data_IF_010163028359
#
_entry.id   IF_010163028359
#
_cell.length_a   1.000
_cell.length_b   1.000
_cell.length_c   1.000
_cell.angle_alpha   90.00
_cell.angle_beta   90.00
_cell.angle_gamma   90.00
#
_symmetry.space_group_name_H-M   'P 1'
#
loop_
_entity.id
_entity.type
_entity.pdbx_description
1 polymer ?
#
# COMPACT_ATOMS: atom_id res chain seq x y z
N UNK A 1 -6.54 14.56 -7.51
CA UNK A 1 -5.47 15.14 -7.21
C UNK A 1 -5.57 14.79 -5.64
N UNK A 2 -4.71 13.31 -5.26
CA UNK A 2 -4.66 12.84 -3.78
C UNK A 2 -4.10 14.03 -2.76
N UNK A 3 -4.10 14.16 -1.70
CA UNK A 3 -3.55 14.21 -0.66
C UNK A 3 -1.98 13.93 -0.40
N UNK A 4 -1.12 14.77 -0.25
CA UNK A 4 0.03 13.88 0.73
C UNK A 4 0.19 13.05 2.00
N UNK A 5 -1.08 13.57 2.90
CA UNK A 5 -1.41 12.54 3.84
C UNK A 5 -1.74 11.49 3.35
N UNK A 6 -2.94 11.30 2.19
CA UNK A 6 -3.09 9.92 1.72
C UNK A 6 -2.06 9.15 1.01
N UNK A 7 -1.44 9.58 0.31
CA UNK A 7 -0.37 9.14 -0.08
C UNK A 7 0.48 8.21 0.73
N UNK A 8 1.18 8.83 1.75
CA UNK A 8 1.88 8.30 3.37
C UNK A 8 0.62 7.29 3.88
N UNK A 9 -0.50 7.33 3.59
CA UNK A 9 -0.80 6.44 4.54
C UNK A 9 -1.01 5.15 3.80
N UNK A 10 -1.42 5.44 2.31
CA UNK A 10 -1.54 4.47 1.27
C UNK A 10 0.00 3.65 1.40
N UNK A 11 0.86 4.56 1.43
CA UNK A 11 2.56 3.86 1.80
C UNK A 11 2.86 2.90 2.48
N UNK A 12 1.78 3.47 3.69
CA UNK A 12 2.11 2.80 4.91
C UNK A 12 1.38 1.09 5.03
N UNK A 13 0.71 1.51 4.48
CA UNK A 13 -0.33 -0.17 4.53
C UNK A 13 0.68 -0.45 3.56
N UNK A 14 1.74 -0.24 2.34
CA UNK A 14 1.98 -0.95 1.89
C UNK A 14 3.64 -1.57 2.13
N UNK A 15 4.35 -0.88 2.78
CA UNK A 15 5.23 -1.09 4.40
C UNK A 15 4.81 -2.01 5.09
N UNK A 16 3.89 -2.23 5.60
CA UNK A 16 3.65 -3.12 6.50
C UNK A 16 2.77 -4.20 6.19
N UNK A 17 2.13 -4.46 5.09
CA UNK A 17 2.62 -5.59 4.20
C UNK A 17 3.78 -6.15 3.95
N UNK A 18 4.70 -5.90 3.49
CA UNK A 18 5.76 -6.05 3.10
C UNK A 18 6.53 -6.79 4.23
N UNK A 19 6.35 -5.86 5.87
CA UNK A 19 6.81 -6.64 6.88
C UNK A 19 6.46 -8.42 7.42
N UNK A 20 5.11 -8.02 6.97
CA UNK A 20 4.12 -9.42 7.92
C UNK A 20 4.49 -10.61 6.90
N UNK A 21 4.56 -10.25 5.36
CA UNK A 21 4.90 -11.74 4.53
C UNK A 21 6.17 -12.00 4.83
N UNK A 22 6.32 -13.44 4.61
CA UNK A 22 7.41 -14.33 4.17
C UNK A 22 8.36 -14.23 3.46
N UNK A 23 9.52 -14.43 3.06
CA UNK A 23 10.72 -13.73 2.25
C UNK A 23 10.29 -14.45 0.84
N UNK A 24 9.55 -15.44 1.04
CA UNK A 24 9.08 -16.72 -0.35
C UNK A 24 8.13 -16.16 -0.85
N UNK A 25 6.97 -15.26 0.32
CA UNK A 25 5.67 -14.42 -0.37
C UNK A 25 6.34 -13.19 -0.58
N UNK A 26 7.53 -12.72 -1.00
CA UNK A 26 7.77 -11.26 -1.56
C UNK A 26 7.68 -10.77 0.14
N UNK A 27 8.10 -11.11 1.06
CA UNK A 27 8.41 -10.43 2.23
C UNK A 27 9.60 -9.55 2.79
N UNK A 28 10.15 -8.92 2.96
CA UNK A 28 11.05 -7.99 3.62
C UNK A 28 11.57 -7.61 4.77
N UNK A 29 13.33 -8.12 5.11
CA UNK A 29 13.54 -7.53 6.29
C UNK A 29 14.40 -5.93 6.69
N UNK A 30 13.49 -5.23 7.08
CA UNK A 30 13.97 -3.83 6.62
C UNK A 30 14.83 -3.62 7.83
N UNK A 31 16.22 -2.99 7.69
CA UNK A 31 16.62 -2.67 8.83
C UNK A 31 17.10 -0.93 8.72
N UNK A 32 17.82 -0.90 10.05
CA UNK A 32 17.01 0.10 10.61
C UNK A 32 18.02 1.40 9.62
N UNK A 33 19.29 0.90 9.07
CA UNK A 33 20.15 1.99 8.15
C UNK A 33 19.11 1.45 7.02
N UNK A 34 18.36 2.49 6.71
CA UNK A 34 17.88 2.14 5.19
C UNK A 34 18.29 1.81 4.10
N UNK A 35 18.14 0.79 3.35
CA UNK A 35 18.93 0.69 1.87
C UNK A 35 18.25 1.71 0.88
N UNK A 36 18.56 2.23 -0.06
CA UNK A 36 19.05 3.65 -0.93
C UNK A 36 17.05 3.32 -1.04
N UNK A 37 17.14 2.49 -1.84
CA UNK A 37 16.05 2.35 -2.71
C UNK A 37 14.47 2.33 -1.72
N UNK A 38 14.82 2.48 -0.50
CA UNK A 38 13.61 2.95 0.59
C UNK A 38 13.83 4.09 1.06
N UNK A 39 14.89 4.96 0.75
CA UNK A 39 14.99 6.17 0.98
C UNK A 39 13.91 7.49 1.11
N UNK A 40 12.99 7.11 -0.15
CA UNK A 40 11.57 7.82 -0.56
C UNK A 40 10.42 7.47 0.79
N UNK A 41 10.38 6.17 1.53
CA UNK A 41 9.60 6.21 2.67
C UNK A 41 10.07 6.05 3.80
N UNK A 42 11.07 7.04 3.91
CA UNK A 42 11.82 7.09 5.47
C UNK A 42 10.78 7.68 6.29
N UNK A 43 10.02 9.09 6.42
CA UNK A 43 9.02 9.47 6.57
C UNK A 43 7.98 8.68 6.85
N UNK A 44 7.30 7.72 6.12
CA UNK A 44 6.26 6.39 6.24
C UNK A 44 6.92 6.07 7.27
N UNK A 45 7.81 5.10 7.11
CA UNK A 45 8.30 4.24 7.98
C UNK A 45 8.57 4.80 9.45
N UNK A 46 8.92 6.31 10.00
CA UNK A 46 8.76 7.15 11.07
C UNK A 46 7.61 7.42 11.63
N UNK A 47 6.34 7.68 10.51
CA UNK A 47 5.12 7.44 10.91
C UNK A 47 4.63 6.41 11.14
N UNK A 48 4.77 5.06 11.12
CA UNK A 48 4.45 4.13 11.49
C UNK A 48 5.05 3.86 13.02
N UNK A 49 6.38 4.15 12.65
CA UNK A 49 6.76 4.16 14.11
C UNK A 49 6.39 5.19 15.58
N UNK A 50 6.28 5.98 15.18
CA UNK A 50 5.37 7.07 15.88
C UNK A 50 3.77 6.69 16.00
N UNK A 51 2.83 6.02 14.95
CA UNK A 51 1.88 5.35 15.66
C UNK A 51 1.61 3.99 16.06
N UNK A 52 2.54 3.54 16.34
CA UNK A 52 3.67 2.20 17.38
C UNK A 52 2.93 1.05 16.56
N UNK A 53 2.89 1.39 15.23
CA UNK A 53 2.66 -0.04 14.11
C UNK A 53 3.81 -0.57 13.87
N UNK A 54 5.31 -0.33 13.90
CA UNK A 54 6.60 -0.47 13.77
C UNK A 54 7.30 -0.42 14.97
N UNK A 55 8.12 -0.73 15.41
CA UNK A 55 9.47 -1.06 16.27
C UNK A 55 10.68 -1.55 15.47
N UNK A 56 11.46 -0.80 16.56
CA UNK A 56 13.01 -1.50 16.18
C UNK A 56 13.22 -2.50 17.26
N UNK A 57 13.83 -3.87 16.63
CA UNK A 57 14.60 -4.81 17.04
C UNK A 57 15.79 -4.63 17.44
N UNK A 58 15.98 -4.06 18.54
CA UNK A 58 17.56 -3.41 18.91
C UNK A 58 18.98 -4.56 18.47
N UNK A 59 18.47 -5.61 19.06
CA UNK A 59 19.69 -6.33 19.09
C UNK A 59 19.66 -7.07 17.65
N UNK A 60 18.69 -6.79 16.89
CA UNK A 60 19.10 -7.68 15.00
C UNK A 60 19.03 -6.22 13.95
N UNK A 61 18.80 -4.95 14.67
CA UNK A 61 19.17 -3.87 13.72
C UNK A 61 18.14 -3.65 12.51
N UNK A 62 16.93 -4.06 13.16
CA UNK A 62 15.31 -4.10 11.78
C UNK A 62 14.21 -3.33 12.61
N UNK A 63 13.47 -3.32 11.66
CA UNK A 63 12.06 -2.79 11.78
C UNK A 63 11.33 -4.33 12.37
N UNK A 64 10.66 -4.00 12.57
CA UNK A 64 9.53 -4.79 13.34
C UNK A 64 8.23 -4.89 13.77
N UNK A 65 7.17 -5.41 12.86
CA UNK A 65 5.66 -5.29 13.42
C UNK A 65 5.54 -5.57 14.80
N UNK A 66 4.56 -4.19 15.69
CA UNK A 66 4.25 -4.88 17.03
C UNK A 66 2.80 -5.19 17.04
N UNK A 67 2.05 -5.83 18.24
CA UNK A 67 0.72 -6.55 18.11
C UNK A 67 -0.20 -5.68 17.33
N UNK A 68 0.02 -4.35 17.41
CA UNK A 68 -0.93 -3.28 16.87
C UNK A 68 -0.56 -3.42 15.66
N UNK A 69 0.67 -3.46 14.69
CA UNK A 69 0.65 -3.53 13.66
C UNK A 69 -0.13 -4.68 13.09
N UNK A 70 0.08 -6.04 13.74
CA UNK A 70 0.19 -6.73 13.44
C UNK A 70 -1.81 -6.92 12.74
N UNK A 71 -2.45 -6.25 14.09
CA UNK A 71 -4.46 -6.21 14.23
C UNK A 71 -4.13 -4.87 13.18
N UNK A 72 -3.39 -4.04 12.81
CA UNK A 72 -4.11 -2.94 11.68
C UNK A 72 -4.22 -3.53 10.85
N UNK A 73 -2.82 -4.34 10.21
CA UNK A 73 -3.23 -5.43 9.04
C UNK A 73 -3.80 -6.11 8.74
N UNK A 74 -4.54 -7.01 9.71
CA UNK A 74 -6.18 -7.55 10.12
C UNK A 74 -7.19 -6.72 9.82
N UNK A 75 -7.25 -5.65 10.30
CA UNK A 75 -8.24 -4.61 9.66
C UNK A 75 -8.34 -4.34 8.43
N UNK A 76 -7.05 -4.07 7.69
CA UNK A 76 -7.44 -3.82 6.45
C UNK A 76 -7.67 -4.91 5.54
N UNK A 77 -6.92 -6.29 6.00
CA UNK A 77 -7.53 -7.36 5.20
C UNK A 77 -9.16 -7.67 5.01
N UNK A 78 -9.56 -7.43 6.45
CA UNK A 78 -11.18 -7.66 6.66
C UNK A 78 -12.05 -6.74 5.61
N UNK A 79 -11.13 -5.38 5.88
CA UNK A 79 -12.24 -4.00 4.95
C UNK A 79 -11.46 -4.74 3.43
N UNK A 80 -10.82 -4.99 2.94
CA UNK A 80 -10.30 -5.21 1.43
C UNK A 80 -11.56 -6.32 1.26
N UNK A 81 -11.51 -7.49 1.80
CA UNK A 81 -12.24 -8.69 1.79
C UNK A 81 -13.88 -8.20 1.81
N UNK A 82 -14.28 -7.21 2.61
CA UNK A 82 -15.45 -6.61 2.92
C UNK A 82 -15.81 -6.03 1.22
N UNK A 83 -15.10 -5.55 0.63
CA UNK A 83 -15.34 -5.02 -0.26
C UNK A 83 -14.96 -5.89 -1.69
N UNK A 84 -14.28 -7.04 -1.64
CA UNK A 84 -14.16 -7.42 -2.67
C UNK A 84 -15.77 -8.97 -2.72
N UNK A 85 -15.84 -9.13 -1.84
CA UNK A 85 -16.85 -9.97 -1.72
C UNK A 85 -18.50 -9.21 -1.70
N UNK A 86 -18.44 -7.47 -1.60
CA UNK A 86 -19.32 -6.84 -1.95
C UNK A 86 -19.58 -6.96 -3.78
N UNK A 87 -18.48 -6.71 -4.46
CA UNK A 87 -18.45 -5.69 -5.95
C UNK A 87 -17.55 -6.69 -6.79
N UNK A 88 -17.18 -8.27 -6.05
CA UNK A 88 -16.81 -9.45 -7.12
C UNK A 88 -17.31 -9.35 -8.66
N UNK A 89 -18.66 -9.52 -8.33
CA UNK A 89 -19.97 -9.41 -9.63
C UNK A 89 -20.40 -8.06 -9.84
N UNK A 90 -20.08 -7.10 -9.45
CA UNK A 90 -20.49 -5.39 -10.04
C UNK A 90 -19.46 -5.00 -11.14
N UNK A 91 -20.22 -5.11 -11.99
CA UNK A 91 -19.59 -3.67 -13.20
C UNK A 91 -18.78 -2.47 -12.50
N UNK A 92 -17.82 -1.96 -12.99
CA UNK A 92 -16.90 -1.45 -11.99
C UNK A 92 -17.68 0.17 -12.30
N UNK A 93 -18.78 0.61 -13.04
CA UNK A 93 -19.20 1.68 -12.82
C UNK A 93 -20.41 1.82 -12.08
N UNK A 94 -21.22 0.28 -11.74
CA UNK A 94 -21.75 0.10 -10.82
C UNK A 94 -21.64 0.15 -9.11
N UNK A 95 -20.37 -0.01 -9.30
CA UNK A 95 -19.38 -0.06 -7.93
C UNK A 95 -18.86 1.21 -7.32
N UNK A 96 -18.69 1.87 -8.20
CA UNK A 96 -18.22 3.19 -8.14
C UNK A 96 -19.73 4.33 -7.98
N UNK A 97 -20.39 3.96 -8.56
CA UNK A 97 -21.51 5.04 -8.07
C UNK A 97 -22.15 4.48 -6.66
N UNK A 98 -22.02 3.14 -6.13
CA UNK A 98 -22.71 2.64 -5.26
C UNK A 98 -21.55 3.40 -4.38
N UNK A 99 -20.24 3.18 -4.37
CA UNK A 99 -19.33 3.69 -2.86
C UNK A 99 -19.72 5.22 -2.89
N UNK A 100 -19.99 5.50 -4.07
CA UNK A 100 -19.90 7.99 -4.07
C UNK A 100 -21.66 7.74 -3.40
N UNK A 101 -22.28 6.89 -3.42
CA UNK A 101 -23.74 7.17 -2.76
C UNK A 101 -23.93 6.78 -1.50
N UNK A 102 -22.59 5.99 -1.09
CA UNK A 102 -22.24 5.62 0.85
C UNK A 102 -21.44 6.62 1.39
N UNK A 103 -20.82 8.08 -0.05
CA UNK A 103 -19.75 8.40 0.88
C UNK A 103 -18.49 7.46 1.24
N UNK A 104 -18.49 6.76 0.22
CA UNK A 104 -16.90 6.24 0.66
C UNK A 104 -15.73 6.55 -0.52
N UNK A 105 -14.94 6.44 0.04
CA UNK A 105 -13.64 6.86 -0.79
C UNK A 105 -13.38 6.09 -2.14
N UNK A 106 -13.73 5.61 -2.93
CA UNK A 106 -13.62 4.93 -4.36
C UNK A 106 -12.41 4.83 -4.40
N UNK A 107 -11.11 5.56 -3.88
CA UNK A 107 -9.72 5.67 -4.87
C UNK A 107 -8.73 4.72 -3.48
N UNK A 108 -9.72 4.91 -1.77
CA UNK A 108 -9.28 3.59 -0.93
C UNK A 108 -9.61 2.59 -0.99
N UNK A 109 -11.21 2.20 -1.51
CA UNK A 109 -11.69 1.13 -2.16
C UNK A 109 -10.51 0.31 -3.38
N UNK A 110 -10.50 1.19 -4.26
CA UNK A 110 -9.60 0.56 -5.91
C UNK A 110 -7.94 0.20 -4.88
N UNK A 111 -7.51 0.57 -3.96
CA UNK A 111 -6.31 0.86 -3.69
C UNK A 111 -5.76 -0.61 -2.93
N UNK A 112 -7.24 -0.37 -1.75
CA UNK A 112 -7.12 -1.81 -0.99
C UNK A 112 -7.17 -3.39 -1.79
N UNK A 113 -8.15 -3.15 -2.94
CA UNK A 113 -8.35 -4.19 -3.79
C UNK A 113 -7.06 -4.43 -4.59
N UNK A 114 -6.34 -3.75 -4.87
CA UNK A 114 -5.07 -4.03 -5.53
C UNK A 114 -3.95 -4.14 -4.89
N UNK A 115 -3.98 -3.88 -3.84
CA UNK A 115 -2.81 -4.38 -2.34
C UNK A 115 -3.26 -5.65 -2.11
N UNK A 116 -4.81 -6.08 -1.51
CA UNK A 116 -4.77 -7.37 -1.62
C UNK A 116 -4.68 -8.33 -2.41
N UNK A 117 -5.01 -8.05 -3.62
CA UNK A 117 -4.41 -9.27 -4.68
C UNK A 117 -3.50 -9.32 -5.16
N UNK A 118 -2.30 -8.36 -4.34
CA UNK A 118 -1.21 -8.52 -4.80
C UNK A 118 -0.86 -7.72 -6.15
N UNK A 119 -1.43 -7.06 -6.99
CA UNK A 119 -1.12 -5.89 -7.82
C UNK A 119 -0.23 -5.32 -7.90
N UNK A 120 0.04 -4.61 -6.53
CA UNK A 120 1.46 -3.77 -6.19
C UNK A 120 2.37 -4.29 -5.91
N UNK A 121 2.77 -6.02 -5.49
CA UNK A 121 4.08 -6.75 -4.98
C UNK A 121 5.06 -6.26 -5.79
N UNK A 122 4.97 -6.03 -7.04
CA UNK A 122 6.27 -5.17 -7.96
C UNK A 122 6.02 -4.44 -8.22
N UNK A 123 6.15 -2.76 -7.82
CA UNK A 123 5.97 -1.70 -8.34
C UNK A 123 6.29 -1.27 -9.64
N UNK A 124 7.13 -2.18 -10.26
CA UNK A 124 8.07 -2.15 -11.88
C UNK A 124 6.80 -2.54 -12.50
N UNK A 125 7.10 -3.86 -12.23
CA UNK A 125 6.01 -4.95 -13.02
C UNK A 125 4.51 -4.11 -12.97
N UNK A 126 3.85 -3.51 -12.19
CA UNK A 126 2.68 -3.13 -11.86
C UNK A 126 2.99 -1.90 -13.35
N UNK A 127 3.55 -0.67 -13.44
CA UNK A 127 4.02 0.23 -14.34
C UNK A 127 4.10 -0.50 -16.08
N UNK A 128 4.80 -1.28 -15.84
CA UNK A 128 4.88 -2.52 -17.35
C UNK A 128 3.38 -2.84 -17.61
N UNK A 129 2.86 -3.18 -16.61
CA UNK A 129 1.27 -3.47 -17.41
C UNK A 129 0.36 -2.56 -17.35
N UNK A 130 0.64 -1.57 -16.93
CA UNK A 130 -0.23 -0.34 -17.56
C UNK A 130 0.32 0.17 -18.34
N UNK A 131 1.73 -0.32 -19.08
CA UNK A 131 2.01 0.66 -20.13
C UNK A 131 2.36 2.24 -20.09
N UNK A 132 2.44 2.14 -18.45
CA UNK A 132 3.27 3.42 -17.95
C UNK A 132 4.86 3.99 -18.66
N UNK A 133 5.03 5.31 -18.86
CA UNK A 133 6.59 5.69 -19.98
C UNK A 133 6.52 6.95 -19.58
N UNK A 134 7.79 6.94 -18.80
CA UNK A 134 9.01 6.17 -18.93
C UNK A 134 8.43 4.99 -17.33
N UNK A 135 9.05 4.16 -17.83
CA UNK A 135 9.04 3.10 -16.06
C UNK A 135 10.39 3.72 -14.96
N UNK A 136 9.43 4.26 -14.08
CA UNK A 136 10.54 4.59 -12.66
C UNK A 136 10.69 3.21 -11.97
N UNK A 137 11.96 3.62 -12.24
CA UNK A 137 13.04 2.02 -11.25
C UNK A 137 13.33 2.21 -9.52
N UNK A 138 12.66 3.68 -9.46
CA UNK A 138 12.63 4.34 -7.81
C UNK A 138 11.37 3.56 -7.37
N UNK A 139 11.29 2.42 -7.20
CA UNK A 139 9.68 2.05 -6.35
C UNK A 139 9.17 3.08 -5.41
N UNK A 140 10.06 2.97 -4.49
CA UNK A 140 9.59 3.62 -3.54
C UNK A 140 9.09 5.27 -3.47
N UNK A 141 9.86 5.61 -4.45
CA UNK A 141 9.31 7.49 -4.97
C UNK A 141 8.08 7.15 -5.98
N UNK A 142 8.11 6.36 -6.74
CA UNK A 142 6.95 5.93 -7.66
C UNK A 142 5.57 5.51 -6.83
N UNK A 143 5.90 5.21 -6.03
CA UNK A 143 4.99 4.76 -4.48
C UNK A 143 4.09 5.87 -3.92
N UNK A 144 5.00 7.12 -3.79
CA UNK A 144 4.68 8.51 -3.21
C UNK A 144 4.16 9.55 -4.74
N UNK A 145 4.24 9.06 -5.61
CA UNK A 145 4.29 10.12 -6.77
C UNK A 145 2.54 10.11 -7.22
N UNK A 146 2.09 11.01 -6.95
CA UNK A 146 0.83 11.50 -8.15
C UNK A 146 0.54 10.63 -9.01
N UNK A 147 1.53 10.17 -9.96
CA UNK A 147 1.69 9.45 -11.04
C UNK A 147 0.97 7.83 -10.66
N UNK A 148 1.22 7.75 -9.44
CA UNK A 148 0.79 5.98 -8.95
C UNK A 148 -0.76 6.15 -8.89
N UNK A 149 -0.94 7.41 -8.27
CA UNK A 149 -2.50 6.96 -7.93
C UNK A 149 -3.18 7.74 -8.90
N UNK A 150 -2.72 8.26 -9.94
CA UNK A 150 -2.98 9.36 -11.30
C UNK A 150 -3.60 7.88 -12.14
N UNK A 151 -2.75 6.83 -12.10
CA UNK A 151 -2.95 5.75 -12.97
C UNK A 151 -4.13 4.99 -12.10
N UNK A 152 -4.08 4.46 -10.79
CA UNK A 152 -4.74 3.79 -10.45
C UNK A 152 -6.28 4.12 -10.54
N UNK A 153 -6.42 5.81 -10.49
CA UNK A 153 -7.65 6.44 -10.79
C UNK A 153 -8.58 6.15 -11.99
N UNK A 154 -7.70 5.91 -13.20
CA UNK A 154 -8.17 5.41 -14.67
C UNK A 154 -9.19 3.65 -14.61
N UNK A 155 -9.14 3.53 -13.28
CA UNK A 155 -10.09 2.31 -13.20
C UNK A 155 -11.29 2.99 -12.66
N UNK A 156 -11.53 4.52 -12.03
CA UNK A 156 -12.35 5.04 -11.38
C UNK A 156 -13.64 5.81 -11.84
#
# INVERSE_FOLDING_TARGET
MISEQAKQTYAGMYVLKLLDLKPDEGGVELPVVLPHDWYALESVIEGLVVDELLEIHRRKGRYQLTDKGIAYIGTLIEEAEAYIDEFDDAETDEMVAELRRRNRDVLRVRFLWGWYQGEFDDPVEFQRRRGMSPVESDWAAFLLSDAFYDNLALDL
#
